data_IF_280035979599
#
_entry.id   IF_280035979599
#
_cell.length_a   1.000
_cell.length_b   1.000
_cell.length_c   1.000
_cell.angle_alpha   90.00
_cell.angle_beta   90.00
_cell.angle_gamma   90.00
#
_symmetry.space_group_name_H-M   'P 1'
#
loop_
_entity.id
_entity.type
_entity.pdbx_description
1 polymer ?
#
# COMPACT_ATOMS: atom_id res chain seq x y z
N UNK A 1 -22.27 22.84 4.52
CA UNK A 1 -21.69 21.45 3.57
C UNK A 1 -20.81 21.34 3.21
N UNK A 2 -19.09 20.62 3.51
CA UNK A 2 -18.19 20.63 3.02
C UNK A 2 -17.06 19.39 2.72
N UNK A 3 -16.75 19.26 1.77
CA UNK A 3 -15.46 18.63 1.15
C UNK A 3 -14.41 18.30 1.68
N UNK A 4 -13.69 17.18 2.15
CA UNK A 4 -12.65 17.44 2.53
C UNK A 4 -11.48 16.19 2.29
N UNK A 5 -10.60 16.48 1.57
CA UNK A 5 -9.56 15.10 1.74
C UNK A 5 -9.19 14.38 2.88
N UNK A 6 -9.35 13.67 2.61
CA UNK A 6 -9.30 12.52 4.01
C UNK A 6 -8.18 12.99 4.93
N UNK A 7 -7.12 12.64 4.17
CA UNK A 7 -5.62 12.45 4.53
C UNK A 7 -4.75 14.22 5.25
N UNK A 8 -5.80 15.25 4.14
CA UNK A 8 -5.85 16.86 4.43
C UNK A 8 -6.11 16.70 6.17
N UNK A 9 -7.08 16.33 6.16
CA UNK A 9 -8.27 16.38 7.38
C UNK A 9 -7.75 15.28 8.65
N UNK A 10 -6.84 14.88 8.39
CA UNK A 10 -6.21 14.35 9.34
C UNK A 10 -4.99 14.69 10.01
N UNK A 11 -4.13 15.65 9.05
CA UNK A 11 -3.59 16.61 9.40
C UNK A 11 -3.80 17.78 10.31
N UNK A 12 -4.93 18.45 9.35
CA UNK A 12 -5.40 19.58 10.21
C UNK A 12 -6.04 18.73 11.72
N UNK A 13 -6.49 17.56 11.86
CA UNK A 13 -7.03 17.32 13.06
C UNK A 13 -6.05 17.43 14.05
N UNK A 14 -5.04 16.49 13.67
CA UNK A 14 -3.89 16.40 14.69
C UNK A 14 -3.74 17.41 15.00
N UNK A 15 -3.24 18.35 14.42
CA UNK A 15 -3.03 19.70 15.03
C UNK A 15 -3.87 20.48 15.81
N UNK A 16 -5.46 20.58 15.34
CA UNK A 16 -6.74 20.87 16.20
C UNK A 16 -6.63 20.40 18.09
N UNK A 17 -6.36 18.88 17.57
CA UNK A 17 -5.80 17.98 18.65
C UNK A 17 -5.28 18.99 19.95
N UNK A 18 -3.58 18.43 19.79
CA UNK A 18 -2.71 19.42 20.21
C UNK A 18 -3.15 20.97 20.45
N UNK A 19 -3.93 21.92 20.02
CA UNK A 19 -4.50 22.84 20.06
C UNK A 19 -5.59 23.04 21.38
N UNK A 20 -6.40 21.89 21.03
CA UNK A 20 -6.81 21.75 22.37
C UNK A 20 -6.70 20.63 23.34
N UNK A 21 -5.27 20.68 24.12
CA UNK A 21 -5.21 19.99 25.30
C UNK A 21 -5.53 18.45 25.09
N UNK A 22 -5.01 17.55 23.61
CA UNK A 22 -5.40 16.43 23.32
C UNK A 22 -6.97 15.88 23.37
N UNK A 23 -7.78 16.52 23.24
CA UNK A 23 -9.29 16.55 22.82
C UNK A 23 -9.78 16.58 21.48
N UNK A 24 -10.32 14.95 21.11
CA UNK A 24 -10.20 15.16 19.77
C UNK A 24 -11.75 15.47 19.47
N UNK A 25 -13.14 15.67 20.42
CA UNK A 25 -14.36 16.36 20.54
C UNK A 25 -14.38 17.68 19.86
N UNK A 26 -13.61 18.23 21.31
CA UNK A 26 -13.36 19.55 20.86
C UNK A 26 -12.43 20.29 19.32
N UNK A 27 -11.79 19.18 18.92
CA UNK A 27 -11.01 19.40 17.69
C UNK A 27 -11.78 19.32 16.59
N UNK A 28 -12.50 18.49 16.72
CA UNK A 28 -13.98 17.76 15.70
C UNK A 28 -14.75 19.34 15.40
N UNK A 29 -15.28 20.04 16.68
CA UNK A 29 -16.37 21.06 16.94
C UNK A 29 -15.69 22.02 16.27
N UNK A 30 -13.99 22.12 16.74
CA UNK A 30 -13.29 23.52 15.61
C UNK A 30 -13.20 23.27 14.00
N UNK A 31 -13.30 22.09 13.64
CA UNK A 31 -12.95 21.77 12.35
C UNK A 31 -14.54 21.90 11.58
N UNK A 32 -15.23 21.28 11.98
CA UNK A 32 -16.35 20.66 11.82
C UNK A 32 -17.97 21.08 12.51
N UNK A 33 -17.64 22.13 13.13
CA UNK A 33 -18.49 22.95 14.03
C UNK A 33 -19.47 23.43 12.80
N UNK A 34 -20.97 23.24 13.39
CA UNK A 34 -22.17 23.97 12.26
C UNK A 34 -21.96 23.72 10.81
N UNK A 35 -21.46 22.22 10.45
CA UNK A 35 -21.69 21.53 9.15
C UNK A 35 -22.94 20.91 9.41
N UNK A 36 -23.93 20.62 8.44
CA UNK A 36 -24.72 19.78 8.39
C UNK A 36 -24.45 18.15 7.51
N UNK A 37 -23.57 18.47 6.81
CA UNK A 37 -23.35 17.51 5.50
C UNK A 37 -21.43 17.64 5.97
N UNK A 38 -20.82 16.62 6.04
CA UNK A 38 -19.41 16.54 5.76
C UNK A 38 -19.01 14.99 4.73
N UNK A 39 -18.24 15.42 3.67
CA UNK A 39 -18.24 14.36 2.47
C UNK A 39 -16.63 14.56 3.01
N UNK A 40 -15.55 13.34 3.41
CA UNK A 40 -15.00 12.99 3.48
C UNK A 40 -14.77 11.90 1.80
N UNK A 41 -13.81 12.72 1.02
CA UNK A 41 -13.05 11.81 -0.17
C UNK A 41 -12.08 11.45 -0.10
N UNK A 42 -11.71 10.44 -0.76
CA UNK A 42 -10.54 9.35 -0.80
C UNK A 42 -10.42 8.84 0.67
N UNK A 43 -11.23 8.19 1.18
CA UNK A 43 -11.25 7.20 2.56
C UNK A 43 -10.61 6.06 2.61
N UNK A 44 -9.73 6.04 2.37
CA UNK A 44 -8.29 4.45 2.21
C UNK A 44 -7.63 4.76 4.02
N UNK A 45 -7.45 3.39 4.54
CA UNK A 45 -6.50 2.99 5.67
C UNK A 45 -5.38 2.51 5.20
N UNK A 46 -4.51 2.51 5.22
CA UNK A 46 -3.10 1.67 4.89
C UNK A 46 -2.20 1.43 6.04
N UNK A 47 -2.31 2.27 7.07
CA UNK A 47 -1.59 2.11 8.36
C UNK A 47 -2.21 1.79 9.12
N UNK A 48 -1.53 0.64 10.04
CA UNK A 48 -1.98 -0.13 11.54
C UNK A 48 -2.11 0.81 12.67
N UNK A 49 -1.60 1.73 12.66
CA UNK A 49 -1.23 3.24 13.21
C UNK A 49 -2.24 3.82 13.59
N UNK A 50 -2.67 4.52 12.33
CA UNK A 50 -3.66 5.55 11.41
C UNK A 50 -5.03 4.62 12.09
N UNK A 51 -5.29 3.08 11.60
CA UNK A 51 -6.32 2.29 12.01
C UNK A 51 -6.80 2.59 13.22
N UNK A 52 -6.16 2.45 14.46
CA UNK A 52 -6.94 2.54 15.88
C UNK A 52 -7.40 3.94 16.00
N UNK A 53 -6.35 4.95 15.43
CA UNK A 53 -6.98 6.67 15.48
C UNK A 53 -7.90 6.31 14.63
N UNK A 54 -8.65 6.32 13.71
CA UNK A 54 -9.38 6.37 12.59
C UNK A 54 -10.76 5.72 13.49
N UNK A 55 -10.52 4.18 13.70
CA UNK A 55 -11.73 4.16 14.70
C UNK A 55 -12.57 4.85 15.55
N UNK A 56 -11.77 5.59 16.34
CA UNK A 56 -11.74 6.78 17.71
C UNK A 56 -12.59 7.76 16.78
N UNK A 57 -11.71 7.84 15.66
CA UNK A 57 -12.34 9.24 14.87
C UNK A 57 -13.66 9.03 14.08
N UNK A 58 -13.79 8.14 13.67
CA UNK A 58 -14.95 7.62 12.93
C UNK A 58 -16.22 7.48 13.77
N UNK A 59 -15.73 6.63 15.18
CA UNK A 59 -17.16 6.77 16.18
C UNK A 59 -17.27 7.77 16.52
N UNK A 60 -16.40 9.00 16.89
CA UNK A 60 -16.68 10.46 17.38
C UNK A 60 -17.32 11.28 15.68
N UNK A 61 -16.98 11.18 14.98
CA UNK A 61 -17.68 11.56 13.91
C UNK A 61 -19.15 11.45 13.44
N UNK A 62 -19.45 10.04 13.90
CA UNK A 62 -21.09 9.06 13.68
C UNK A 62 -21.95 10.40 15.05
N UNK A 63 -21.59 10.45 16.33
CA UNK A 63 -22.18 10.73 17.51
C UNK A 63 -22.88 12.24 17.13
N UNK A 64 -21.83 13.00 16.19
CA UNK A 64 -22.18 14.23 15.60
C UNK A 64 -23.66 14.52 14.92
N UNK A 65 -24.25 15.40 15.04
CA UNK A 65 -25.53 15.80 14.11
C UNK A 65 -25.74 16.03 12.79
N UNK A 66 -24.34 15.89 12.14
CA UNK A 66 -23.31 16.52 10.91
C UNK A 66 -23.80 14.71 10.22
N UNK A 67 -24.82 14.86 9.31
CA UNK A 67 -24.65 13.61 7.65
C UNK A 67 -23.31 13.31 7.24
N UNK A 68 -22.72 12.00 7.74
CA UNK A 68 -21.08 11.90 6.61
C UNK A 68 -21.49 11.42 5.60
N UNK A 69 -20.75 11.59 4.49
CA UNK A 69 -20.37 11.15 3.59
C UNK A 69 -19.10 10.63 3.51
N UNK A 70 -18.58 9.17 2.74
CA UNK A 70 -17.67 8.58 2.85
C UNK A 70 -17.19 8.17 0.90
N UNK A 71 -16.37 8.63 0.28
CA UNK A 71 -16.12 7.97 -1.04
C UNK A 71 -14.83 7.10 -0.80
N UNK A 72 -14.59 5.72 -1.23
CA UNK A 72 -13.58 5.09 -1.43
C UNK A 72 -13.38 4.38 -2.28
N UNK A 73 -12.16 3.74 -2.85
CA UNK A 73 -12.08 2.98 -3.95
C UNK A 73 -12.45 1.30 -3.52
N UNK A 74 -12.56 1.67 -2.69
CA UNK A 74 -12.72 -0.36 -1.68
C UNK A 74 -14.33 0.01 -1.32
N UNK A 75 -14.40 -1.20 -0.91
CA UNK A 75 -15.52 -1.69 0.06
C UNK A 75 -15.39 -1.62 1.61
N UNK A 76 -16.18 -0.87 2.11
CA UNK A 76 -15.43 -1.27 4.14
C UNK A 76 -15.10 -2.57 3.89
N UNK A 77 -15.01 -3.25 4.06
CA UNK A 77 -14.43 -4.67 3.91
C UNK A 77 -13.36 -5.15 2.99
N UNK A 78 -12.91 -4.02 2.60
CA UNK A 78 -11.37 -3.80 1.48
C UNK A 78 -10.27 -2.57 2.95
N UNK A 79 -10.91 -2.28 3.71
CA UNK A 79 -10.47 -1.42 4.11
C UNK A 79 -9.18 -1.89 5.20
N UNK A 80 -7.85 -1.32 5.02
CA UNK A 80 -6.77 -1.94 5.91
C UNK A 80 -6.69 -3.47 5.67
N UNK A 81 -6.10 -3.44 4.12
CA UNK A 81 -6.55 -4.90 3.79
C UNK A 81 -4.99 -5.71 3.97
N UNK A 82 -4.53 -5.25 4.43
CA UNK A 82 -3.62 -5.84 5.33
C UNK A 82 -3.35 -7.07 6.54
N UNK A 83 -3.26 -8.47 5.90
CA UNK A 83 -3.64 -9.24 6.88
C UNK A 83 -3.38 -9.52 8.85
N UNK A 84 -2.10 -8.78 8.27
CA UNK A 84 -1.21 -8.70 9.71
C UNK A 84 -2.43 -7.63 10.96
N UNK A 85 -2.97 -6.46 10.19
CA UNK A 85 -3.61 -5.69 11.23
C UNK A 85 -4.99 -5.72 10.71
N UNK A 86 -5.63 -6.03 9.79
CA UNK A 86 -6.91 -6.22 9.32
C UNK A 86 -7.99 -6.48 10.67
N UNK A 87 -7.24 -7.84 11.20
CA UNK A 87 -8.57 -8.16 12.29
C UNK A 87 -8.29 -6.77 13.03
N UNK A 88 -6.97 -5.92 13.12
CA UNK A 88 -7.67 -4.73 14.53
C UNK A 88 -8.92 -3.79 13.77
N UNK A 89 -8.45 -4.04 12.71
CA UNK A 89 -9.67 -2.75 11.79
C UNK A 89 -11.36 -3.27 12.25
N UNK A 90 -11.29 -4.29 12.14
CA UNK A 90 -13.38 -4.85 11.72
C UNK A 90 -13.86 -4.01 12.45
N UNK A 91 -13.41 -3.70 13.70
CA UNK A 91 -14.08 -3.31 14.34
C UNK A 91 -14.56 -1.67 14.01
N UNK A 92 -13.75 -1.03 13.52
CA UNK A 92 -14.25 -0.15 12.95
C UNK A 92 -15.05 -0.55 11.47
N UNK A 93 -14.33 -1.16 10.75
CA UNK A 93 -15.81 -1.58 9.36
C UNK A 93 -16.75 -2.05 10.06
N UNK A 94 -16.64 -2.70 10.97
CA UNK A 94 -18.42 -2.99 11.49
C UNK A 94 -19.69 -1.65 11.59
N UNK A 95 -18.80 -0.74 12.51
CA UNK A 95 -18.86 0.49 12.79
C UNK A 95 -19.78 1.43 11.55
N UNK A 96 -18.92 1.40 10.48
CA UNK A 96 -18.86 1.85 9.06
C UNK A 96 -19.95 1.17 8.62
N UNK A 97 -20.19 0.35 8.48
CA UNK A 97 -21.50 -0.84 7.75
C UNK A 97 -22.73 -0.47 8.58
N UNK A 98 -22.54 -0.58 9.97
CA UNK A 98 -24.08 0.16 10.84
C UNK A 98 -24.30 1.57 10.64
N UNK A 99 -23.32 2.10 10.52
CA UNK A 99 -24.02 3.98 10.49
C UNK A 99 -24.14 4.19 9.12
N UNK A 100 -23.48 3.52 7.82
CA UNK A 100 -23.70 4.46 7.12
C UNK A 100 -24.13 3.18 5.93
N UNK A 101 -25.12 4.00 5.03
CA UNK A 101 -25.53 3.17 3.80
C UNK A 101 -24.36 3.14 2.68
N UNK A 102 -23.62 1.83 2.41
CA UNK A 102 -22.97 1.54 1.75
C UNK A 102 -23.65 1.22 0.04
N UNK A 103 -23.00 2.32 -0.84
CA UNK A 103 -23.74 2.59 -2.40
C UNK A 103 -22.43 2.34 -2.95
N UNK A 104 -22.80 0.90 -4.01
CA UNK A 104 -21.41 0.43 -4.81
C UNK A 104 -21.66 1.27 -5.73
N UNK A 105 -20.90 2.12 -6.46
CA UNK A 105 -20.38 3.05 -7.74
C UNK A 105 -20.07 2.11 -8.97
N UNK A 106 -21.17 0.79 -9.07
CA UNK A 106 -20.46 -0.04 -10.31
C UNK A 106 -21.72 0.20 -11.25
N UNK A 107 -20.98 1.07 -12.43
CA UNK A 107 -22.05 1.54 -13.49
C UNK A 107 -21.88 0.57 -14.18
N UNK A 108 -22.34 0.19 -15.74
CA UNK A 108 -21.81 -0.47 -16.83
C UNK A 108 -20.98 -0.37 -17.71
N UNK A 109 -20.61 1.05 -17.33
CA UNK A 109 -19.43 1.47 -17.52
C UNK A 109 -18.21 1.84 -16.43
N UNK A 110 -17.81 0.91 -16.57
CA UNK A 110 -16.25 1.06 -15.80
C UNK A 110 -15.73 1.91 -16.36
N UNK A 111 -15.55 3.65 -15.63
CA UNK A 111 -15.01 4.44 -16.24
C UNK A 111 -13.46 4.46 -16.26
N UNK A 112 -13.00 2.98 -15.13
CA UNK A 112 -11.71 3.05 -15.51
C UNK A 112 -10.81 2.37 -16.77
N UNK A 113 -11.92 1.65 -17.18
CA UNK A 113 -11.61 1.03 -18.73
C UNK A 113 -11.26 1.88 -20.04
N UNK A 114 -11.75 2.92 -19.63
CA UNK A 114 -11.50 4.14 -20.55
C UNK A 114 -9.80 4.48 -19.98
N UNK A 115 -8.96 3.46 -20.15
CA UNK A 115 -7.61 3.95 -19.93
C UNK A 115 -6.99 5.18 -19.93
N UNK A 116 -7.34 5.91 -18.92
CA UNK A 116 -6.14 7.15 -18.44
C UNK A 116 -5.19 5.72 -17.77
N UNK A 117 -3.81 6.07 -18.56
CA UNK A 117 -2.74 5.49 -18.08
C UNK A 117 -2.73 5.62 -16.18
N UNK A 118 -3.17 4.75 -15.61
CA UNK A 118 -2.41 4.95 -14.14
C UNK A 118 -1.11 5.31 -14.09
N UNK A 119 -0.33 7.20 -13.78
CA UNK A 119 0.71 7.39 -14.08
C UNK A 119 1.60 7.24 -13.04
N UNK A 120 0.62 6.99 -12.44
CA UNK A 120 1.49 7.39 -10.67
C UNK A 120 1.30 6.06 -9.74
N UNK A 121 1.98 5.99 -8.79
CA UNK A 121 1.43 5.08 -7.80
C UNK A 121 1.80 3.74 -7.46
N UNK A 122 1.42 2.41 -7.03
CA UNK A 122 1.65 1.08 -7.34
C UNK A 122 1.27 0.79 -8.82
N UNK A 123 0.12 1.18 -9.22
CA UNK A 123 -0.32 0.80 -10.93
C UNK A 123 0.41 1.14 -11.81
N UNK A 124 1.27 2.26 -11.38
CA UNK A 124 2.59 2.78 -12.57
C UNK A 124 4.01 1.98 -12.81
N UNK A 125 3.80 1.00 -11.81
CA UNK A 125 4.92 -0.45 -11.85
C UNK A 125 4.93 -0.70 -12.26
N UNK A 126 6.15 -2.02 -12.78
CA UNK A 126 5.81 -2.56 -13.91
C UNK A 126 6.39 -3.89 -13.16
N UNK A 127 5.91 -4.89 -13.70
CA UNK A 127 6.23 -7.05 -13.84
C UNK A 127 7.08 -7.06 -15.09
N UNK A 128 8.37 -7.38 -15.04
CA UNK A 128 9.34 -7.64 -15.96
C UNK A 128 9.78 -9.21 -16.48
N UNK A 129 9.27 -9.45 -17.12
CA UNK A 129 9.62 -11.45 -17.27
C UNK A 129 9.64 -11.50 -18.78
N UNK A 130 10.84 -12.45 -19.05
CA UNK A 130 11.81 -12.35 -18.46
C UNK A 130 12.93 -10.83 -18.88
N UNK A 131 12.99 -10.20 -17.83
CA UNK A 131 14.00 -9.10 -17.51
C UNK A 131 15.07 -9.01 -18.13
N UNK A 132 14.73 -8.97 -19.60
CA UNK A 132 16.27 -8.45 -20.42
C UNK A 132 16.89 -7.10 -19.97
N UNK A 133 18.03 -7.17 -20.43
CA UNK A 133 18.40 -5.53 -20.01
C UNK A 133 18.20 -4.40 -21.01
N UNK A 134 17.45 -4.63 -22.60
CA UNK A 134 16.80 -3.65 -23.13
C UNK A 134 15.57 -3.85 -22.68
N UNK A 135 14.71 -4.52 -21.90
CA UNK A 135 13.23 -4.05 -21.44
C UNK A 135 13.65 -3.09 -20.39
N UNK A 136 15.02 -3.51 -19.61
CA UNK A 136 14.92 -2.10 -18.42
C UNK A 136 15.50 -0.87 -19.18
N UNK A 137 16.02 -0.83 -20.27
CA UNK A 137 16.39 0.62 -20.28
C UNK A 137 15.12 1.15 -21.09
N UNK A 138 14.40 0.34 -21.73
CA UNK A 138 13.21 1.05 -22.44
C UNK A 138 12.25 1.61 -20.83
N UNK A 139 12.13 1.34 -19.80
CA UNK A 139 11.60 1.81 -18.49
C UNK A 139 12.82 3.26 -17.71
N UNK A 140 13.70 3.31 -18.62
CA UNK A 140 14.78 3.79 -17.87
C UNK A 140 15.37 3.16 -16.76
N UNK A 141 15.20 1.94 -16.39
CA UNK A 141 16.21 1.46 -15.72
C UNK A 141 17.49 0.78 -16.17
N UNK A 142 18.31 1.44 -15.26
CA UNK A 142 19.82 1.54 -15.59
C UNK A 142 20.45 0.27 -14.26
N UNK A 143 21.30 -0.35 -14.66
CA UNK A 143 21.73 -1.83 -13.54
C UNK A 143 22.85 -1.31 -12.78
N UNK A 144 22.29 -1.24 -11.18
CA UNK A 144 23.03 -0.49 -10.64
C UNK A 144 24.54 -0.69 -10.33
N UNK A 145 25.30 0.18 -10.25
CA UNK A 145 26.50 0.06 -10.17
C UNK A 145 27.33 0.23 -8.76
N UNK A 146 28.50 -0.39 -8.28
CA UNK A 146 29.48 -1.02 -7.00
C UNK A 146 29.36 0.27 -6.01
N UNK A 147 29.32 1.53 -6.36
CA UNK A 147 29.30 2.78 -5.42
C UNK A 147 28.10 3.19 -5.23
N UNK A 148 26.98 2.81 -5.83
CA UNK A 148 25.78 2.98 -5.44
C UNK A 148 25.31 1.79 -4.17
N UNK A 149 25.81 1.03 -3.83
CA UNK A 149 25.31 0.27 -3.17
C UNK A 149 25.03 0.68 -1.42
N UNK A 150 24.55 0.37 -0.63
CA UNK A 150 24.74 0.94 1.01
C UNK A 150 24.07 0.21 1.63
N UNK A 151 24.21 -0.21 2.71
CA UNK A 151 23.52 -1.06 3.70
C UNK A 151 22.18 -0.48 4.89
N UNK A 152 20.94 -0.55 4.56
CA UNK A 152 20.01 -0.25 5.24
C UNK A 152 19.88 -0.59 6.23
N UNK A 153 19.58 -0.25 7.82
CA UNK A 153 18.94 -0.25 8.66
C UNK A 153 17.65 -0.05 8.83
N UNK A 154 16.30 -0.02 8.31
CA UNK A 154 15.13 0.57 9.28
C UNK A 154 14.78 -0.04 9.98
N UNK A 155 14.79 -1.14 10.59
CA UNK A 155 14.26 -1.58 12.01
C UNK A 155 15.47 -2.32 12.70
N UNK A 156 16.73 -1.91 12.50
CA UNK A 156 17.86 -2.82 13.08
C UNK A 156 18.48 -3.37 12.66
N UNK A 157 18.01 -4.45 11.80
CA UNK A 157 18.12 -5.26 10.60
C UNK A 157 19.46 -4.56 9.36
N UNK A 158 20.36 -5.30 8.92
CA UNK A 158 21.36 -4.84 7.91
C UNK A 158 20.67 -5.70 6.33
N UNK A 159 20.20 -4.59 6.07
CA UNK A 159 19.77 -4.82 4.53
C UNK A 159 20.49 -4.26 3.01
N UNK A 160 21.30 -5.09 2.58
CA UNK A 160 21.94 -4.90 1.28
C UNK A 160 21.05 -4.57 0.08
N UNK A 161 21.25 -3.65 0.29
CA UNK A 161 20.30 -2.24 -1.50
C UNK A 161 21.27 -2.41 -2.47
N UNK A 162 21.39 -3.02 -3.76
CA UNK A 162 21.88 -2.55 -4.68
C UNK A 162 21.89 -1.76 -5.36
N UNK A 163 21.09 0.14 -4.82
CA UNK A 163 21.08 0.93 -4.92
C UNK A 163 20.50 1.68 -4.00
N UNK A 164 21.09 2.93 -3.66
CA UNK A 164 20.30 4.06 -2.91
C UNK A 164 20.41 4.82 -3.23
N UNK A 165 19.37 5.77 -3.51
CA UNK A 165 19.10 6.71 -4.54
C UNK A 165 17.37 7.44 -3.52
N UNK A 166 17.70 9.18 -3.40
CA UNK A 166 16.19 9.87 -3.02
C UNK A 166 15.31 9.44 -3.63
N UNK A 167 15.31 8.84 -5.29
CA UNK A 167 14.12 8.82 -5.69
C UNK A 167 14.09 7.22 -6.02
N UNK A 168 15.19 6.63 -5.49
CA UNK A 168 14.91 4.76 -6.16
C UNK A 168 15.45 4.50 -5.38
N UNK A 169 14.85 3.19 -4.70
CA UNK A 169 15.57 1.92 -3.82
C UNK A 169 15.48 0.96 -4.75
N UNK A 170 16.63 0.38 -4.49
CA UNK A 170 16.96 -1.20 -5.45
C UNK A 170 17.47 -2.17 -4.76
N UNK A 171 16.58 -3.60 -4.56
CA UNK A 171 17.35 -4.33 -4.17
C UNK A 171 17.44 -5.69 -4.98
N UNK A 172 17.92 -6.89 -4.72
CA UNK A 172 18.10 -8.16 -5.03
C UNK A 172 17.55 -8.76 -3.94
N UNK A 173 16.17 -9.69 -4.84
CA UNK A 173 15.22 -10.55 -4.15
C UNK A 173 15.73 -10.83 -2.69
N UNK A 174 16.65 -11.85 -3.61
CA UNK A 174 17.58 -12.64 -2.21
C UNK A 174 18.04 -12.35 -1.25
N UNK A 175 18.11 -11.27 -1.21
CA UNK A 175 19.10 -9.77 -0.18
C UNK A 175 17.31 -9.38 0.91
N UNK A 176 16.34 -9.32 0.19
CA UNK A 176 15.41 -8.59 0.72
C UNK A 176 14.37 -9.35 1.49
N UNK A 177 14.28 -10.76 0.36
CA UNK A 177 13.09 -11.70 1.14
C UNK A 177 13.48 -12.67 1.42
N UNK A 178 15.27 -12.94 1.36
CA UNK A 178 16.04 -14.32 1.72
C UNK A 178 16.10 -13.98 3.15
N UNK A 179 16.36 -12.95 3.57
CA UNK A 179 16.94 -12.49 4.69
C UNK A 179 15.69 -12.85 6.01
N UNK A 180 16.07 -12.43 6.54
CA UNK A 180 15.24 -12.10 7.58
C UNK A 180 14.21 -10.63 8.21
N UNK A 181 13.92 -10.14 7.03
CA UNK A 181 13.18 -8.99 6.95
C UNK A 181 11.98 -9.38 7.35
N UNK A 182 11.26 -8.12 8.11
CA UNK A 182 9.66 -8.21 8.25
C UNK A 182 9.14 -7.09 8.20
N UNK A 183 7.72 -7.26 8.08
CA UNK A 183 7.08 -5.92 7.59
C UNK A 183 7.47 -4.41 8.04
N UNK A 184 7.86 -4.11 9.19
CA UNK A 184 7.88 -3.58 10.29
C UNK A 184 9.68 -2.65 9.62
N UNK A 185 10.31 -3.48 8.58
CA UNK A 185 11.31 -3.40 7.47
C UNK A 185 11.16 -2.82 6.31
N UNK A 186 10.34 -2.92 5.66
CA UNK A 186 9.39 -2.18 4.75
C UNK A 186 8.39 -0.92 4.61
N UNK A 187 7.82 -0.81 5.65
CA UNK A 187 7.04 0.45 6.10
C UNK A 187 8.10 1.44 6.93
N UNK A 188 9.13 0.98 7.49
CA UNK A 188 10.29 2.37 7.58
C UNK A 188 10.71 2.82 6.15
N UNK A 189 11.07 1.94 5.27
CA UNK A 189 11.92 2.22 4.16
C UNK A 189 10.54 3.10 3.17
N UNK A 190 9.52 2.43 3.00
CA UNK A 190 8.13 2.68 2.33
C UNK A 190 7.83 4.26 2.30
N UNK A 191 8.29 5.04 3.66
CA UNK A 191 8.06 6.41 4.02
C UNK A 191 9.32 7.31 3.16
N UNK A 192 10.18 6.79 3.38
CA UNK A 192 11.11 7.41 2.47
C UNK A 192 11.87 7.34 1.17
N UNK A 193 11.35 6.60 0.35
CA UNK A 193 11.29 5.90 -1.26
C UNK A 193 10.12 5.60 -1.75
N UNK A 194 10.06 6.84 -2.84
CA UNK A 194 8.92 6.64 -3.92
C UNK A 194 8.73 5.97 -4.88
N UNK A 195 9.94 4.78 -5.22
CA UNK A 195 10.14 4.29 -6.38
C UNK A 195 11.11 3.00 -5.73
N UNK A 196 10.23 1.76 -6.04
CA UNK A 196 10.95 0.33 -5.45
C UNK A 196 11.41 -0.20 -6.95
N UNK A 197 12.34 -0.78 -6.40
CA UNK A 197 12.98 -1.42 -8.01
C UNK A 197 13.37 -3.43 -6.87
N UNK A 198 13.03 -4.06 -7.40
CA UNK A 198 13.34 -5.68 -6.64
C UNK A 198 13.78 -6.58 -7.98
N UNK A 199 14.99 -6.97 -8.01
CA UNK A 199 15.19 -7.58 -9.11
C UNK A 199 15.62 -9.42 -8.73
N UNK A 200 15.20 -10.35 -9.12
CA UNK A 200 15.94 -11.70 -9.37
C UNK A 200 14.86 -12.16 -8.87
N UNK A 201 13.22 -12.15 -8.94
CA UNK A 201 12.24 -12.58 -8.21
C UNK A 201 11.94 -13.68 -8.55
N UNK A 202 12.64 -15.29 -7.89
CA UNK A 202 12.58 -16.14 -8.06
C UNK A 202 12.47 -17.01 -6.74
N UNK A 203 11.48 -18.18 -6.74
CA UNK A 203 10.87 -18.59 -5.91
C UNK A 203 11.63 -20.62 -5.61
N UNK A 204 12.80 -20.68 -5.72
CA UNK A 204 13.18 -21.66 -5.60
C UNK A 204 13.83 -22.07 -4.58
N UNK A 205 13.79 -23.76 -4.12
CA UNK A 205 15.34 -24.42 -3.34
C UNK A 205 14.46 -24.60 -1.63
N UNK A 206 14.89 -25.08 -0.54
CA UNK A 206 14.21 -24.80 0.75
C UNK A 206 13.89 -23.69 1.33
N UNK A 207 12.66 -23.52 1.77
CA UNK A 207 12.26 -22.32 2.32
C UNK A 207 11.46 -21.59 1.67
N UNK A 208 11.35 -21.74 0.29
CA UNK A 208 10.67 -20.70 -0.31
C UNK A 208 9.65 -20.34 -0.04
N UNK A 209 8.51 -21.03 0.93
CA UNK A 209 7.47 -20.85 1.68
C UNK A 209 7.35 -19.51 2.58
N UNK A 210 8.72 -19.74 3.50
CA UNK A 210 8.80 -18.23 4.11
C UNK A 210 9.27 -17.11 3.51
N UNK A 211 10.04 -17.26 2.38
CA UNK A 211 10.59 -15.85 1.08
C UNK A 211 9.02 -15.55 0.42
N UNK A 212 8.58 -16.70 0.26
CA UNK A 212 6.84 -16.28 -0.51
C UNK A 212 6.15 -15.63 0.20
N UNK A 213 6.11 -15.84 1.43
CA UNK A 213 5.41 -14.93 2.68
C UNK A 213 6.08 -13.82 3.32
N UNK A 214 7.29 -13.74 3.01
CA UNK A 214 7.95 -12.43 2.59
C UNK A 214 7.76 -11.17 1.72
N UNK A 215 8.09 -12.11 0.89
CA UNK A 215 7.08 -10.99 -0.78
C UNK A 215 5.90 -10.74 -0.83
N UNK A 216 4.98 -11.56 -0.01
CA UNK A 216 3.38 -11.13 -0.20
C UNK A 216 3.47 -10.00 0.87
N UNK A 217 4.36 -10.01 1.83
CA UNK A 217 4.49 -8.78 2.88
C UNK A 217 4.52 -7.61 2.47
N UNK A 218 5.89 -7.78 1.53
CA UNK A 218 6.69 -6.63 0.78
C UNK A 218 5.45 -5.87 -0.54
N UNK A 219 4.89 -6.79 -0.98
CA UNK A 219 3.76 -6.39 -2.14
C UNK A 219 2.83 -5.21 -1.82
N UNK A 220 2.16 -6.25 -0.66
CA UNK A 220 1.09 -5.83 -0.07
C UNK A 220 1.08 -4.31 0.77
N UNK A 221 2.51 -4.23 2.18
CA UNK A 221 3.56 -2.64 2.04
C UNK A 221 3.18 -1.77 0.99
N UNK A 222 3.43 -2.32 -0.17
CA UNK A 222 4.44 -1.13 -1.63
C UNK A 222 2.72 -0.78 -2.17
N UNK A 223 1.70 -1.49 -2.07
CA UNK A 223 0.31 -1.73 -2.40
C UNK A 223 -0.30 -0.86 -1.61
N UNK A 224 -0.44 -0.95 -0.82
CA UNK A 224 -1.11 -0.06 0.93
C UNK A 224 -0.42 1.56 0.81
N UNK A 225 0.61 1.33 0.40
CA UNK A 225 1.53 2.71 0.69
C UNK A 225 1.60 3.25 -0.97
N UNK A 226 1.00 2.77 -1.87
CA UNK A 226 0.71 3.45 -3.23
C UNK A 226 2.01 3.64 -3.90
N UNK A 227 3.11 2.71 -3.30
CA UNK A 227 4.47 3.00 -3.88
C UNK A 227 4.84 2.71 -5.13
N UNK A 228 5.77 3.18 -6.11
CA UNK A 228 5.69 2.06 -7.62
C UNK A 228 6.60 1.60 -7.20
N UNK A 229 6.16 0.43 -8.08
CA UNK A 229 7.34 -0.94 -7.67
C UNK A 229 7.63 -1.29 -9.01
N UNK A 230 8.66 -1.99 -9.20
CA UNK A 230 9.25 -2.55 -10.21
C UNK A 230 9.69 -4.05 -10.23
N UNK A 231 8.87 -4.86 -10.10
CA UNK A 231 9.50 -6.38 -10.19
C UNK A 231 10.14 -6.61 -11.26
N UNK A 232 11.44 -7.61 -11.24
CA UNK A 232 11.74 -8.05 -12.58
C UNK A 232 12.33 -9.69 -11.84
N UNK A 233 11.94 -10.22 -12.71
CA UNK A 233 12.17 -11.86 -13.13
C UNK A 233 12.98 -12.10 -14.20
N UNK A 234 14.26 -13.03 -14.28
CA UNK A 234 14.89 -13.89 -14.86
C UNK A 234 13.97 -14.82 -15.56
N UNK A 235 13.27 -15.13 -14.86
CA UNK A 235 12.51 -16.45 -15.44
C UNK A 235 11.08 -15.94 -15.78
N UNK A 236 10.35 -16.87 -16.72
CA UNK A 236 9.11 -16.53 -17.37
C UNK A 236 7.85 -16.43 -16.34
N UNK A 237 7.10 -15.92 -16.27
CA UNK A 237 6.37 -15.53 -15.13
C UNK A 237 5.60 -16.55 -15.16
N UNK A 238 5.27 -17.99 -16.00
CA UNK A 238 4.77 -18.92 -15.73
C UNK A 238 5.36 -20.12 -15.16
N UNK A 239 6.34 -19.40 -14.89
CA UNK A 239 7.13 -20.77 -14.09
C UNK A 239 8.17 -19.83 -12.69
N UNK A 240 7.81 -18.63 -12.31
CA UNK A 240 7.66 -18.11 -10.93
C UNK A 240 6.83 -18.40 -10.00
N UNK A 241 5.69 -18.14 -10.83
CA UNK A 241 4.11 -18.93 -10.65
C UNK A 241 3.63 -20.17 -9.94
N UNK A 242 4.28 -20.74 -10.91
CA UNK A 242 4.40 -22.40 -10.99
C UNK A 242 5.13 -23.06 -9.51
N UNK A 243 6.62 -22.37 -9.74
CA UNK A 243 7.20 -23.03 -8.59
C UNK A 243 7.07 -22.03 -7.51
N UNK A 244 6.49 -20.68 -7.00
CA UNK A 244 6.11 -20.47 -6.04
C UNK A 244 5.69 -21.76 -5.13
N UNK A 245 5.79 -21.60 -3.91
CA UNK A 245 5.47 -23.00 -3.29
C UNK A 245 3.88 -22.36 -3.02
N UNK A 246 2.94 -23.04 -2.36
CA UNK A 246 1.42 -22.55 -2.22
C UNK A 246 1.46 -22.25 -1.46
N UNK A 247 1.55 -20.18 -1.71
CA UNK A 247 1.90 -19.31 -0.77
C UNK A 247 0.82 -19.45 0.28
N UNK A 248 1.19 -19.24 1.60
CA UNK A 248 0.18 -19.50 2.48
C UNK A 248 -0.93 -18.65 2.24
N UNK A 249 -2.61 -18.57 2.68
CA UNK A 249 -3.49 -18.27 2.11
C UNK A 249 -3.55 -17.10 1.62
N UNK A 250 -3.95 -17.05 0.81
CA UNK A 250 -4.07 -15.50 -0.38
C UNK A 250 -3.56 -15.63 -1.33
N UNK A 251 -3.19 -16.57 -2.44
CA UNK A 251 -2.26 -16.33 -3.58
C UNK A 251 -3.09 -15.55 -4.62
N UNK A 252 -4.62 -15.57 -4.34
CA UNK A 252 -5.82 -14.58 -5.44
C UNK A 252 -5.34 -13.31 -4.87
N UNK A 253 -5.17 -12.84 -3.80
CA UNK A 253 -4.82 -11.51 -3.78
C UNK A 253 -3.51 -10.89 -3.54
N UNK A 254 -2.46 -11.87 -3.39
CA UNK A 254 -0.90 -11.22 -4.44
C UNK A 254 -1.05 -10.98 -5.90
N UNK A 255 -1.69 -11.98 -6.52
CA UNK A 255 -2.13 -11.92 -7.97
C UNK A 255 -3.12 -11.23 -8.41
N UNK A 256 -4.38 -10.66 -7.69
CA UNK A 256 -4.92 -9.53 -7.85
C UNK A 256 -4.10 -8.03 -8.11
N UNK A 257 -3.32 -7.81 -6.53
CA UNK A 257 -2.32 -6.95 -6.86
C UNK A 257 -1.19 -6.81 -7.87
N UNK A 258 -0.88 -7.83 -7.80
CA UNK A 258 0.42 -8.02 -9.40
C UNK A 258 -0.17 -7.85 -10.77
N UNK A 259 -1.65 -8.07 -11.04
CA UNK A 259 -2.37 -7.63 -12.47
C UNK A 259 -2.36 -6.30 -12.68
N UNK A 260 -2.34 -5.02 -10.81
CA UNK A 260 -2.81 -3.93 -11.17
C UNK A 260 -1.34 -3.34 -12.05
N UNK A 261 -0.14 -3.86 -12.00
CA UNK A 261 1.08 -3.90 -12.81
C UNK A 261 1.29 -3.74 -13.88
N UNK A 262 1.53 -2.98 -14.21
CA UNK A 262 2.04 -2.82 -16.11
C UNK A 262 2.76 -4.28 -16.35
N UNK A 263 2.66 -5.08 -17.41
CA UNK A 263 3.53 -6.35 -17.60
C UNK A 263 4.27 -6.13 -19.17
N UNK A 264 5.38 -6.25 -18.58
CA UNK A 264 6.57 -6.39 -19.92
C UNK A 264 6.60 -7.60 -20.19
N UNK A 265 5.77 -8.66 -20.85
CA UNK A 265 6.35 -9.45 -21.29
C UNK A 265 6.47 -9.81 -23.05
N UNK A 266 8.27 -10.75 -23.19
CA UNK A 266 8.27 -10.75 -24.50
C UNK A 266 7.55 -11.70 -24.89
#
# INVERSE_FOLDING_TARGET
>A
KRRLHFHEFLVDLHAAIHANGSNLTAALDQLLGGLEVVCFDEFHVHDPADGIFIGRLVSALFDRSAAVVLTSNYPPTGLLPNPLFHDMFVPTIELIEQALMVVPVNGPLDYRTLRTERSTGFAAGHWVSPGHPTQLSDLGLHLPTADEQAVLRPAGHPIPALRVHPDCLWFAFADLCGGTTAPVDYLALADHFPHWVISGVEFSGAGAGEVAGRFSNLVDVLYDRDIRATFISYAPWLTVIKDAPRLPVDVDRISSRLTQLQRVVS
#
